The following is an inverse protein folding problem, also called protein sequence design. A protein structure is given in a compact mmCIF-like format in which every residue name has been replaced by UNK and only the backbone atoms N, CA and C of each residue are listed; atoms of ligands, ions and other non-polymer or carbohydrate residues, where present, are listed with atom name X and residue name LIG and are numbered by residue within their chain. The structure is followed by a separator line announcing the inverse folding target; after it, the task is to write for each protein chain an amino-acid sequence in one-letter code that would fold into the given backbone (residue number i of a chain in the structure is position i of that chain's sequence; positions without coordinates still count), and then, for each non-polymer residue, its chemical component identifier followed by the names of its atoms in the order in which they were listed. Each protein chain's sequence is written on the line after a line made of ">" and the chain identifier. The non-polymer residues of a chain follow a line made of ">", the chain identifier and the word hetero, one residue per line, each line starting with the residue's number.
data_IF_023984971503
#
_entry.id   IF_023984971503
#
_cell.length_a   1.000
_cell.length_b   1.000
_cell.length_c   1.000
_cell.angle_alpha   90.00
_cell.angle_beta   90.00
_cell.angle_gamma   90.00
#
_symmetry.space_group_name_H-M   'P 1'
#
loop_
_entity.id
_entity.type
_entity.pdbx_description
1 polymer ?
#
# COMPACT_ATOMS: atom_id res chain seq x y z
N UNK A 1 -12.11 11.38 -3.22
CA UNK A 1 -13.60 10.92 -2.26
C UNK A 1 -13.12 9.66 -2.20
N UNK A 2 -13.64 9.14 -1.15
CA UNK A 2 -13.69 7.54 -1.19
C UNK A 2 -14.73 7.04 -1.45
N UNK A 3 -14.57 5.93 -2.49
CA UNK A 3 -15.83 5.29 -3.55
C UNK A 3 -15.36 4.19 -3.40
N UNK A 4 -16.14 3.29 -4.42
CA UNK A 4 -15.59 2.01 -4.80
C UNK A 4 -14.48 1.88 -5.59
N UNK A 5 -14.45 2.76 -6.67
CA UNK A 5 -13.68 2.98 -7.42
C UNK A 5 -12.31 3.67 -6.87
N UNK A 6 -12.09 4.38 -5.69
CA UNK A 6 -10.95 4.23 -4.80
C UNK A 6 -10.09 2.97 -4.38
N UNK A 7 -11.18 2.46 -3.56
CA UNK A 7 -10.93 0.39 -2.83
C UNK A 7 -10.43 0.23 -4.35
N UNK A 8 -10.55 0.18 -5.09
CA UNK A 8 -10.07 -0.86 -6.78
C UNK A 8 -8.70 -0.57 -6.96
N UNK A 9 -8.74 0.72 -7.31
CA UNK A 9 -7.54 1.63 -7.74
C UNK A 9 -6.49 1.08 -6.75
N UNK A 10 -6.96 1.70 -5.11
CA UNK A 10 -5.79 1.67 -4.11
C UNK A 10 -5.50 0.27 -3.84
N UNK A 11 -6.21 -0.45 -4.33
CA UNK A 11 -5.49 -1.90 -3.67
C UNK A 11 -4.67 -2.29 -4.74
N UNK A 12 -4.70 -2.15 -6.37
CA UNK A 12 -3.85 -2.32 -7.76
C UNK A 12 -2.65 -1.71 -7.29
N UNK A 13 -3.23 -0.14 -6.75
CA UNK A 13 -1.56 0.50 -6.51
C UNK A 13 -0.68 0.22 -5.80
N UNK A 14 -1.24 -0.39 -4.19
CA UNK A 14 -0.17 -0.81 -3.37
C UNK A 14 0.28 -2.25 -3.77
N UNK A 15 -0.24 -3.13 -4.50
CA UNK A 15 0.22 -4.20 -4.77
C UNK A 15 0.92 -4.01 -5.49
N UNK A 16 0.84 -3.47 -6.89
CA UNK A 16 1.96 -3.31 -8.10
C UNK A 16 2.82 -2.32 -7.07
N UNK A 17 3.01 -1.45 -6.10
CA UNK A 17 4.02 -0.77 -5.72
C UNK A 17 4.82 -1.76 -5.03
N UNK A 18 4.51 -3.54 -4.23
CA UNK A 18 5.10 -4.31 -3.94
C UNK A 18 5.43 -5.31 -4.60
N UNK A 19 4.92 -5.27 -6.00
CA UNK A 19 5.93 -6.42 -7.21
C UNK A 19 5.17 -7.32 -7.05
N UNK A 20 4.29 -7.61 -6.40
CA UNK A 20 3.02 -8.77 -6.20
C UNK A 20 2.07 -9.02 -7.11
N UNK A 21 1.68 -10.46 -7.83
CA UNK A 21 0.86 -10.55 -8.79
C UNK A 21 -0.56 -10.59 -7.82
N UNK A 22 -1.36 -10.15 -8.52
CA UNK A 22 -3.20 -10.14 -8.19
C UNK A 22 -3.32 -11.46 -7.55
N UNK A 23 -2.63 -12.37 -8.04
CA UNK A 23 -2.96 -14.02 -7.89
C UNK A 23 -2.27 -14.70 -7.07
N UNK A 24 -1.18 -14.14 -6.64
CA UNK A 24 -0.43 -14.39 -5.27
C UNK A 24 -0.58 -13.99 -4.41
N UNK A 25 -1.06 -12.64 -4.47
CA UNK A 25 -2.09 -12.24 -2.93
C UNK A 25 -3.52 -12.75 -2.54
N UNK A 26 -4.33 -12.92 -3.74
CA UNK A 26 -5.31 -13.98 -3.66
C UNK A 26 -5.26 -14.87 -3.06
N UNK A 27 -4.43 -15.89 -3.46
CA UNK A 27 -3.97 -17.21 -2.61
C UNK A 27 -3.36 -17.05 -1.20
N UNK A 28 -2.36 -16.04 -1.04
CA UNK A 28 -1.92 -15.51 0.54
C UNK A 28 -3.03 -15.22 0.89
N UNK A 29 -4.00 -14.42 0.93
CA UNK A 29 -5.24 -14.41 1.38
C UNK A 29 -6.40 -15.49 1.57
N UNK A 30 -6.01 -16.55 1.13
CA UNK A 30 -6.94 -17.79 1.40
C UNK A 30 -8.04 -18.01 0.14
N UNK A 31 -8.23 -17.19 -0.66
CA UNK A 31 -8.65 -17.19 -1.20
C UNK A 31 -8.97 -17.79 -2.55
N UNK A 32 -9.73 -17.55 -3.69
CA UNK A 32 -9.43 -17.79 -5.59
C UNK A 32 -8.51 -17.19 -6.03
N UNK A 33 -8.13 -17.98 -7.13
CA UNK A 33 -6.63 -17.23 -7.71
C UNK A 33 -7.28 -15.64 -8.40
N UNK A 34 -9.01 -16.08 -8.70
CA UNK A 34 -9.07 -14.56 -9.21
C UNK A 34 -9.84 -13.42 -8.21
N UNK A 35 -9.56 -13.61 -6.78
CA UNK A 35 -10.18 -12.73 -6.10
C UNK A 35 -10.15 -11.66 -6.08
N UNK A 36 -8.62 -10.72 -5.63
CA UNK A 36 -8.15 -9.86 -5.93
C UNK A 36 -8.64 -9.05 -7.07
N UNK A 37 -8.40 -9.64 -8.15
CA UNK A 37 -8.40 -9.61 -9.81
C UNK A 37 -9.77 -8.58 -9.99
N UNK A 38 -10.97 -9.98 -9.44
CA UNK A 38 -12.46 -9.44 -9.37
C UNK A 38 -12.40 -7.95 -8.58
N UNK A 39 -11.72 -7.92 -7.57
CA UNK A 39 -11.84 -6.77 -6.66
C UNK A 39 -11.27 -5.28 -7.78
N UNK A 40 -10.06 -5.46 -7.79
CA UNK A 40 -9.68 -4.28 -8.70
C UNK A 40 -10.37 -3.71 -9.97
N UNK A 41 -10.55 -5.36 -10.82
CA UNK A 41 -11.74 -4.84 -11.95
C UNK A 41 -13.25 -4.50 -11.60
N UNK A 42 -13.36 -4.31 -10.35
CA UNK A 42 -14.76 -3.78 -9.94
C UNK A 42 -15.86 -4.61 -10.11
N UNK A 43 -15.73 -5.20 -9.91
CA UNK A 43 -16.67 -6.81 -10.04
C UNK A 43 -17.20 -7.19 -8.65
N UNK A 44 -16.56 -6.58 -7.50
CA UNK A 44 -16.88 -6.87 -6.41
C UNK A 44 -15.76 -5.98 -5.07
N UNK A 45 -16.81 -5.89 -3.99
CA UNK A 45 -15.81 -5.49 -3.04
C UNK A 45 -15.35 -6.46 -1.81
N UNK A 46 -14.25 -5.97 -1.44
CA UNK A 46 -14.38 -6.77 0.12
C UNK A 46 -15.17 -6.76 1.36
N UNK A 47 -15.34 -8.13 2.15
CA UNK A 47 -16.16 -7.79 3.55
C UNK A 47 -14.79 -6.92 4.44
N UNK A 48 -15.64 -6.38 5.53
CA UNK A 48 -14.68 -5.75 5.66
C UNK A 48 -13.78 -6.45 6.79
N UNK A 49 -13.44 -7.95 7.34
CA UNK A 49 -12.94 -9.27 7.78
C UNK A 49 -11.77 -8.62 6.32
N UNK A 50 -11.97 -9.18 5.30
CA UNK A 50 -11.16 -9.06 4.58
C UNK A 50 -10.64 -8.11 3.66
N UNK A 51 -10.96 -6.87 4.26
CA UNK A 51 -10.28 -5.82 3.92
C UNK A 51 -9.04 -5.51 5.44
N UNK A 52 -9.73 -5.78 6.13
CA UNK A 52 -8.62 -5.87 7.35
C UNK A 52 -7.08 -6.55 7.58
N UNK A 53 -7.91 -8.34 6.22
CA UNK A 53 -6.50 -9.01 6.44
C UNK A 53 -5.80 -8.05 5.21
N UNK A 54 -6.35 -7.74 4.37
CA UNK A 54 -5.72 -6.99 3.14
C UNK A 54 -4.88 -6.07 3.54
N UNK A 55 -5.19 -5.39 4.39
CA UNK A 55 -4.20 -3.84 4.46
C UNK A 55 -3.07 -5.38 5.57
N UNK A 56 -3.40 -5.79 6.47
CA UNK A 56 -2.40 -6.41 7.54
C UNK A 56 -1.27 -7.27 6.14
N UNK A 57 -1.67 -7.51 5.03
CA UNK A 57 -0.86 -8.41 4.00
C UNK A 57 -0.21 -7.15 3.19
N UNK A 58 -0.50 -5.90 3.20
CA UNK A 58 0.23 -4.78 2.60
C UNK A 58 1.25 -4.30 3.47
N UNK A 59 0.89 -4.40 4.78
CA UNK A 59 1.75 -3.75 6.09
C UNK A 59 1.24 -2.37 6.02
N UNK A 60 -0.38 -2.18 6.16
CA UNK A 60 -0.64 -0.62 6.16
C UNK A 60 -1.66 -0.81 6.93
N UNK A 61 -2.18 0.65 7.60
CA UNK A 61 -3.24 0.15 8.63
C UNK A 61 -4.58 1.09 7.49
N UNK A 62 -5.73 0.37 8.07
CA UNK A 62 -6.85 0.93 7.67
C UNK A 62 -6.66 2.64 7.21
N UNK A 63 -6.37 3.12 8.40
CA UNK A 63 -6.42 5.04 8.35
C UNK A 63 -5.38 5.34 7.06
N UNK A 64 -4.21 4.92 7.28
CA UNK A 64 -3.23 5.07 5.82
C UNK A 64 -4.09 4.34 4.11
N UNK A 65 -4.65 3.60 4.66
CA UNK A 65 -5.55 2.38 2.70
C UNK A 65 -6.27 4.18 2.73
N UNK A 66 -7.19 4.47 3.27
CA UNK A 66 -8.06 5.68 3.05
C UNK A 66 -7.60 7.12 3.57
N UNK A 67 -5.77 7.18 3.22
CA UNK A 67 -5.33 8.28 3.30
C UNK A 67 -4.96 9.03 2.05
N UNK A 68 -5.87 9.91 0.86
CA UNK A 68 -5.77 9.60 -0.26
C UNK A 68 -4.43 10.73 -0.13
N UNK A 69 -3.75 11.31 0.49
CA UNK A 69 -2.48 11.90 0.42
C UNK A 69 -1.29 10.93 0.43
N UNK A 70 -1.14 9.69 0.78
CA UNK A 70 -0.41 8.64 0.96
C UNK A 70 -0.27 7.67 -0.43
N UNK A 71 0.05 8.43 -1.83
CA UNK A 71 -0.14 7.84 -2.58
C UNK A 71 1.04 6.07 -3.18
N UNK A 72 1.80 6.34 -2.02
CA UNK A 72 2.32 5.02 -2.24
C UNK A 72 3.23 4.63 -0.79
N UNK A 73 2.61 4.39 0.12
CA UNK A 73 3.16 3.68 1.38
C UNK A 73 4.10 3.00 1.29
N UNK A 74 4.60 1.64 0.09
CA UNK A 74 5.29 0.53 -0.09
C UNK A 74 6.51 1.41 -0.46
N UNK A 75 7.04 2.49 -1.49
CA UNK A 75 7.78 3.35 -1.68
C UNK A 75 7.95 3.85 -0.50
N UNK A 76 7.23 4.48 0.51
CA UNK A 76 7.46 5.13 1.76
C UNK A 76 8.45 4.30 2.17
N UNK A 77 7.55 3.26 2.85
CA UNK A 77 8.45 2.25 3.73
C UNK A 77 9.93 1.80 3.17
N UNK A 78 9.98 1.28 1.35
CA UNK A 78 11.45 1.02 0.96
C UNK A 78 12.13 2.39 1.57
N UNK A 79 11.87 3.73 1.34
CA UNK A 79 12.52 4.86 1.72
C UNK A 79 13.14 4.42 3.04
N UNK A 80 12.34 4.41 4.04
CA UNK A 80 12.66 4.52 5.48
C UNK A 80 13.62 3.05 6.16
N UNK A 81 13.69 1.76 5.30
CA UNK A 81 14.50 0.74 5.26
C UNK A 81 15.89 1.28 4.62
N UNK A 82 16.18 1.81 3.77
CA UNK A 82 16.68 2.41 3.08
C UNK A 82 17.72 3.43 4.17
N UNK A 83 17.11 4.42 4.96
CA UNK A 83 17.44 5.03 5.70
C UNK A 83 18.35 4.53 7.11
N UNK A 84 17.72 3.33 7.79
CA UNK A 84 17.95 3.41 8.56
C UNK A 84 19.36 2.72 9.24
N UNK A 85 20.22 2.20 8.08
CA UNK A 85 21.69 2.72 8.79
C UNK A 85 22.33 3.90 8.51
N UNK A 86 21.58 4.72 8.36
CA UNK A 86 22.13 5.71 8.74
C UNK A 86 22.55 6.87 9.91
N UNK A 87 23.53 7.29 10.01
CA UNK A 87 23.41 7.59 11.23
C UNK A 87 22.80 9.44 11.35
N UNK A 88 22.85 9.76 12.56
CA UNK A 88 21.83 10.64 13.12
C UNK A 88 22.19 12.00 12.34
N UNK A 89 23.10 12.49 11.79
CA UNK A 89 23.76 13.51 11.25
C UNK A 89 23.40 13.50 9.66
N UNK A 90 23.58 12.22 9.08
CA UNK A 90 23.13 12.17 8.00
C UNK A 90 21.71 12.27 7.45
N UNK A 91 20.94 11.73 8.56
CA UNK A 91 19.09 11.86 8.88
C UNK A 91 18.99 13.24 8.68
N UNK A 92 19.82 13.69 9.54
CA UNK A 92 19.33 15.24 9.62
C UNK A 92 19.72 16.25 8.43
N UNK A 93 21.03 15.69 7.53
CA UNK A 93 21.02 16.40 6.07
C UNK A 93 20.04 16.19 5.29
N UNK A 94 19.46 14.96 4.93
CA UNK A 94 18.35 14.37 4.53
C UNK A 94 16.71 14.81 4.85
N UNK A 95 16.88 15.34 6.31
CA UNK A 95 15.86 16.00 6.36
C UNK A 95 15.62 17.28 6.36
N UNK A 96 16.82 17.85 6.18
CA UNK A 96 17.02 19.38 5.66
C UNK A 96 16.68 19.58 4.12
N UNK A 97 17.19 18.56 3.38
CA UNK A 97 17.21 18.98 2.07
C UNK A 97 15.84 18.47 1.79
N UNK A 98 14.97 17.43 2.33
CA UNK A 98 13.19 16.90 1.71
C UNK A 98 12.80 18.47 2.31
N UNK A 99 12.87 19.05 3.02
CA UNK A 99 12.12 20.43 3.05
C UNK A 99 12.42 21.67 2.27
N UNK A 100 14.08 21.43 1.69
CA UNK A 100 14.12 22.30 0.39
C UNK A 100 13.34 22.27 -0.98
N UNK A 101 13.10 20.53 -1.08
CA UNK A 101 12.85 20.26 -1.80
C UNK A 101 10.89 20.45 -2.00
N UNK A 102 10.64 21.51 -1.27
CA UNK A 102 8.69 21.57 -1.13
C UNK A 102 8.91 22.87 -2.33
#
# INVERSE_FOLDING_TARGET
>A
MVDNDFISERIAALRTAQNISARDMSLSLGQSQSYINNIENKKALPSMQMFLYICEFLHITPAEFFDEKLNAPAALEETLEALKPLKREQLRLLTALAKEMK
#
